data_IF_737253109095
#
_entry.id   IF_737253109095
#
_cell.length_a   1.000
_cell.length_b   1.000
_cell.length_c   1.000
_cell.angle_alpha   90.00
_cell.angle_beta   90.00
_cell.angle_gamma   90.00
#
_symmetry.space_group_name_H-M   'P 1'
#
loop_
_entity.id
_entity.type
_entity.pdbx_description
1 polymer ?
#
# COMPACT_ATOMS: atom_id res chain seq x y z
N UNK A 1 -1.36 -5.24 7.08
CA UNK A 1 -0.37 -5.11 6.31
C UNK A 1 -0.42 -2.99 7.28
N UNK A 2 0.63 -2.55 5.84
CA UNK A 2 0.41 -1.23 6.12
C UNK A 2 -0.82 -0.52 5.97
N UNK A 3 -1.96 -0.67 5.60
CA UNK A 3 -3.12 -0.28 5.46
C UNK A 3 -3.87 0.44 6.61
N UNK A 4 -3.38 -0.54 8.12
CA UNK A 4 -3.76 0.07 9.02
C UNK A 4 -3.77 1.15 9.70
N UNK A 5 -2.51 2.02 9.44
CA UNK A 5 -1.66 2.99 9.57
C UNK A 5 -2.30 4.04 8.63
N UNK A 6 -3.19 4.11 7.58
CA UNK A 6 -3.92 4.98 7.02
C UNK A 6 -5.60 4.59 7.03
N UNK A 7 -5.79 4.05 7.94
CA UNK A 7 -7.30 3.86 8.39
C UNK A 7 -7.85 4.87 8.43
N UNK A 8 -9.17 5.46 7.64
CA UNK A 8 -10.17 6.06 8.35
C UNK A 8 -9.47 7.83 7.71
N UNK A 9 -8.61 7.64 6.82
CA UNK A 9 -8.25 9.03 6.56
C UNK A 9 -8.07 9.03 5.10
N UNK A 10 -7.79 10.82 4.55
CA UNK A 10 -8.17 10.60 3.17
C UNK A 10 -6.41 10.16 2.74
N UNK A 11 -6.38 9.57 2.03
CA UNK A 11 -5.27 9.20 1.32
C UNK A 11 -4.98 9.06 -0.31
N UNK A 12 -4.08 9.19 -0.68
CA UNK A 12 -4.41 9.29 -2.29
C UNK A 12 -3.39 7.84 -2.76
N UNK A 13 -3.88 6.97 -3.24
CA UNK A 13 -3.83 5.50 -3.45
C UNK A 13 -3.24 5.20 -4.32
N UNK A 14 -2.23 5.15 -5.26
CA UNK A 14 -2.04 4.74 -6.23
C UNK A 14 -1.25 3.10 -6.40
N UNK A 15 -1.32 2.61 -7.64
CA UNK A 15 -1.76 1.04 -8.00
C UNK A 15 -1.47 1.19 -9.43
N UNK A 16 -0.24 0.58 -9.92
CA UNK A 16 0.08 0.58 -11.25
C UNK A 16 0.44 -0.71 -11.67
N UNK A 17 -0.40 -1.13 -12.45
CA UNK A 17 -0.51 -2.76 -12.38
C UNK A 17 0.57 -2.67 -14.00
N UNK A 18 1.22 -4.21 -14.19
CA UNK A 18 1.81 -4.88 -15.30
C UNK A 18 0.82 -4.77 -16.33
N UNK A 19 1.50 -4.03 -17.18
CA UNK A 19 0.71 -4.11 -18.80
C UNK A 19 1.43 -5.51 -18.98
N UNK A 20 -0.04 -6.34 -19.28
CA UNK A 20 -0.25 -7.30 -19.85
C UNK A 20 -1.42 -7.70 -20.46
N UNK A 21 -0.59 -8.25 -21.74
CA UNK A 21 -1.68 -8.19 -22.97
C UNK A 21 -2.61 -9.09 -22.75
N UNK A 22 -4.14 -8.50 -23.15
CA UNK A 22 -4.88 -9.55 -22.88
C UNK A 22 -5.14 -10.05 -21.46
N UNK A 23 -4.57 -9.58 -20.15
CA UNK A 23 -4.51 -10.25 -19.24
C UNK A 23 -5.78 -9.21 -17.96
N UNK A 24 -6.83 -10.25 -17.47
CA UNK A 24 -7.77 -9.77 -16.30
C UNK A 24 -7.22 -9.39 -15.32
N UNK A 25 -5.95 -9.37 -15.13
CA UNK A 25 -5.31 -8.74 -13.68
C UNK A 25 -4.01 -8.66 -13.98
N UNK A 26 -3.69 -7.69 -13.16
CA UNK A 26 -1.96 -7.94 -12.35
C UNK A 26 -2.11 -7.74 -11.22
N UNK A 27 -0.81 -8.70 -10.47
CA UNK A 27 -0.55 -7.97 -9.09
C UNK A 27 -0.13 -7.18 -9.13
N UNK A 28 -0.51 -5.76 -8.01
CA UNK A 28 -0.16 -4.48 -8.28
C UNK A 28 0.69 -4.29 -6.79
N UNK A 29 1.81 -3.83 -6.69
CA UNK A 29 2.06 -3.00 -5.09
C UNK A 29 1.56 -1.72 -4.89
N UNK A 30 0.69 -1.44 -4.31
CA UNK A 30 0.31 -0.46 -3.76
C UNK A 30 0.83 0.76 -3.04
N UNK A 31 1.26 1.81 -2.56
CA UNK A 31 1.32 2.82 -2.67
C UNK A 31 0.68 4.20 -2.02
N UNK A 32 0.33 3.99 -0.47
CA UNK A 32 -0.55 5.30 0.20
C UNK A 32 0.26 6.24 0.27
N UNK A 33 -0.17 7.58 0.11
CA UNK A 33 0.55 8.43 0.32
C UNK A 33 -0.42 9.40 0.98
N UNK A 34 0.19 9.81 2.25
CA UNK A 34 -0.54 10.63 3.71
C UNK A 34 0.71 11.53 4.23
N UNK A 35 -0.34 12.23 4.99
CA UNK A 35 0.83 13.60 6.00
C UNK A 35 1.44 11.94 7.00
N UNK A 36 2.24 12.97 7.18
CA UNK A 36 2.74 12.54 8.83
C UNK A 36 2.23 12.32 10.11
N UNK A 37 1.84 13.66 10.14
CA UNK A 37 0.83 14.02 10.87
C UNK A 37 -0.73 13.07 11.45
N UNK A 38 -0.78 12.97 10.26
CA UNK A 38 -2.01 11.87 9.99
C UNK A 38 -1.62 10.17 9.57
N UNK A 39 -1.02 9.88 10.34
CA UNK A 39 -0.37 8.53 10.73
C UNK A 39 -0.98 7.75 12.01
N UNK A 40 -1.77 6.67 11.84
CA UNK A 40 -2.18 6.17 13.27
C UNK A 40 -0.74 5.74 14.05
N UNK A 41 -1.18 5.34 15.02
CA UNK A 41 0.18 4.61 16.03
C UNK A 41 -0.61 3.55 15.97
N UNK A 42 0.10 2.74 15.27
CA UNK A 42 -0.08 0.97 14.97
C UNK A 42 1.40 0.55 14.77
N UNK A 43 1.96 -0.54 15.31
CA UNK A 43 3.26 -1.29 15.31
C UNK A 43 3.47 -1.78 14.16
N UNK A 44 4.56 -0.65 13.83
CA UNK A 44 5.73 -1.59 12.26
C UNK A 44 5.78 -2.84 12.22
N UNK A 45 4.81 -3.65 11.31
CA UNK A 45 5.09 -5.10 11.11
C UNK A 45 6.74 -5.40 10.48
N UNK A 46 7.49 -6.01 11.08
CA UNK A 46 8.75 -5.89 10.37
C UNK A 46 8.80 -7.44 9.87
N UNK A 47 8.41 -7.76 8.48
CA UNK A 47 8.71 -9.18 8.05
C UNK A 47 10.13 -9.73 7.53
N UNK A 48 10.44 -10.22 8.00
CA UNK A 48 11.90 -10.49 8.16
C UNK A 48 12.60 -11.17 6.52
N UNK A 49 11.42 -11.96 5.89
CA UNK A 49 11.56 -12.21 4.27
C UNK A 49 10.67 -11.71 3.33
N UNK A 50 11.71 -10.52 2.77
CA UNK A 50 11.59 -10.05 1.37
C UNK A 50 9.91 -9.58 1.05
N UNK A 51 9.66 -8.15 1.81
CA UNK A 51 8.63 -7.33 1.05
C UNK A 51 9.21 -7.16 -0.94
N UNK A 52 8.63 -8.27 -1.88
CA UNK A 52 8.08 -7.98 -3.23
C UNK A 52 8.28 -6.76 -3.90
#
# INVERSE_FOLDING_TARGET
GDVDKVLGKRCVVCAFPTRWHKGDGAIVRMVAFIDKKDLNDVPTRTYKYGTY
#
